data_IF_613179252799
#
_entry.id   IF_613179252799
#
_cell.length_a   1.000
_cell.length_b   1.000
_cell.length_c   1.000
_cell.angle_alpha   90.00
_cell.angle_beta   90.00
_cell.angle_gamma   90.00
#
_symmetry.space_group_name_H-M   'P 1'
#
loop_
_entity.id
_entity.type
_entity.pdbx_description
1 polymer ?
#
# COMPACT_ATOMS: atom_id res chain seq x y z
N UNK A 1 2.33 35.26 33.44
CA UNK A 1 1.44 35.06 32.56
C UNK A 1 1.58 35.97 31.92
N UNK A 2 1.75 35.32 30.23
CA UNK A 2 2.00 36.11 28.95
C UNK A 2 1.84 35.04 28.07
N UNK A 3 0.56 35.31 27.25
CA UNK A 3 0.19 34.65 26.32
C UNK A 3 1.07 35.15 25.08
N UNK A 4 2.13 34.39 24.49
CA UNK A 4 2.99 35.01 22.71
C UNK A 4 1.97 34.38 21.82
N UNK A 5 1.01 34.88 20.89
CA UNK A 5 0.61 34.60 19.63
C UNK A 5 1.92 34.54 18.63
N UNK A 6 1.99 33.52 18.03
CA UNK A 6 2.67 33.21 16.77
C UNK A 6 1.53 33.63 15.79
N UNK A 7 2.06 34.64 14.70
CA UNK A 7 1.00 34.77 13.81
C UNK A 7 1.91 34.31 12.80
N UNK A 8 1.11 33.15 11.62
CA UNK A 8 1.98 32.31 11.01
C UNK A 8 1.64 33.10 9.52
N UNK A 9 2.49 33.66 8.26
CA UNK A 9 1.97 34.42 7.47
C UNK A 9 1.36 33.33 5.99
N UNK A 10 0.12 33.28 5.36
CA UNK A 10 -0.15 32.56 5.03
C UNK A 10 0.78 33.27 3.33
N UNK A 11 1.38 32.70 2.19
CA UNK A 11 2.52 33.15 1.15
C UNK A 11 0.91 32.75 0.23
N UNK A 12 0.08 33.17 -0.12
CA UNK A 12 -0.52 33.39 -1.59
C UNK A 12 0.18 33.74 -2.64
N UNK A 13 0.48 32.53 -3.44
CA UNK A 13 1.29 32.81 -4.72
C UNK A 13 -0.19 32.89 -5.67
N UNK A 14 -0.40 34.35 -6.56
CA UNK A 14 -1.51 34.01 -7.37
C UNK A 14 -0.67 33.45 -8.67
N UNK A 15 -0.93 33.00 -9.87
CA UNK A 15 -0.54 32.79 -10.80
C UNK A 15 -1.71 33.76 -11.85
N UNK A 16 -1.19 34.84 -12.72
CA UNK A 16 -1.57 35.27 -13.36
C UNK A 16 -2.13 35.33 -14.55
N UNK A 17 -2.85 34.90 -15.54
CA UNK A 17 -3.64 34.82 -17.09
C UNK A 17 -2.71 35.65 -17.81
N UNK A 18 -2.08 35.21 -19.01
CA UNK A 18 -1.97 35.92 -20.06
C UNK A 18 -2.84 34.96 -21.46
N UNK A 19 -3.83 35.93 -21.58
CA UNK A 19 -4.47 35.58 -23.38
C UNK A 19 -3.28 36.05 -24.46
N UNK A 20 -3.21 35.60 -25.70
CA UNK A 20 -3.28 36.45 -27.06
C UNK A 20 -3.01 35.44 -28.14
N UNK A 21 -4.09 34.84 -28.89
CA UNK A 21 -4.36 34.97 -30.20
C UNK A 21 -3.51 34.65 -31.37
N UNK A 22 -4.38 34.21 -32.48
CA UNK A 22 -4.10 33.93 -33.64
C UNK A 22 -3.46 33.09 -34.38
N UNK A 23 -3.21 32.50 -35.66
CA UNK A 23 -4.16 31.57 -36.79
C UNK A 23 -3.42 31.22 -37.90
N UNK A 24 -4.37 30.49 -38.70
CA UNK A 24 -4.27 30.22 -40.28
C UNK A 24 -2.90 29.16 -40.43
N UNK A 25 -3.28 27.89 -40.92
CA UNK A 25 -4.41 27.51 -41.98
C UNK A 25 -3.32 25.97 -42.20
N UNK A 26 -4.95 25.51 -43.15
CA UNK A 26 -4.37 24.08 -43.93
C UNK A 26 -3.65 22.93 -43.08
N UNK A 27 -4.73 21.76 -43.40
CA UNK A 27 -4.31 20.32 -44.20
C UNK A 27 -5.78 19.44 -44.11
N UNK A 28 -6.38 18.91 -45.29
CA UNK A 28 -7.33 18.11 -45.63
C UNK A 28 -6.71 16.77 -45.36
N UNK A 29 -7.00 15.60 -44.53
CA UNK A 29 -7.78 14.22 -44.75
C UNK A 29 -6.84 13.62 -45.40
N UNK A 30 -5.94 12.74 -45.59
CA UNK A 30 -6.28 11.55 -44.88
C UNK A 30 -5.28 10.36 -44.17
N UNK A 31 -5.76 10.03 -42.71
CA UNK A 31 -5.34 8.48 -42.01
C UNK A 31 -6.82 7.96 -41.48
N UNK A 32 -7.23 6.68 -42.17
CA UNK A 32 -8.32 6.13 -41.70
C UNK A 32 -7.55 5.71 -40.61
N UNK A 33 -7.53 5.81 -39.47
CA UNK A 33 -7.41 5.52 -38.26
C UNK A 33 -8.88 4.46 -37.70
N UNK A 34 -8.41 2.99 -37.88
CA UNK A 34 -9.11 2.19 -36.91
C UNK A 34 -9.00 2.78 -35.62
N UNK A 35 -10.55 3.31 -35.49
CA UNK A 35 -11.14 3.73 -33.92
C UNK A 35 -11.34 2.51 -33.30
N UNK A 36 -10.92 2.07 -32.94
CA UNK A 36 -10.97 0.90 -31.87
C UNK A 36 -11.50 1.46 -30.64
N UNK A 37 -13.08 1.34 -30.74
CA UNK A 37 -14.08 2.28 -29.93
C UNK A 37 -12.77 2.07 -28.46
N UNK A 38 -13.08 3.30 -27.48
CA UNK A 38 -12.52 2.83 -26.25
C UNK A 38 -13.44 2.42 -25.55
N UNK A 39 -12.57 1.41 -24.48
CA UNK A 39 -13.75 0.12 -23.88
C UNK A 39 -14.12 1.32 -23.12
N UNK A 40 -15.52 1.68 -22.64
CA UNK A 40 -16.21 2.36 -21.74
C UNK A 40 -15.97 1.69 -20.54
N UNK A 41 -14.73 1.95 -19.32
CA UNK A 41 -14.85 1.90 -18.25
C UNK A 41 -15.62 2.38 -17.56
N UNK A 42 -16.74 2.29 -17.50
CA UNK A 42 -18.21 2.06 -15.79
C UNK A 42 -17.08 2.65 -14.49
N UNK A 43 -16.87 3.55 -14.31
CA UNK A 43 -16.22 3.52 -13.04
C UNK A 43 -16.72 3.45 -11.78
N UNK A 44 -17.16 2.57 -11.37
CA UNK A 44 -18.07 2.21 -10.33
C UNK A 44 -17.60 3.09 -9.24
N UNK A 45 -17.90 4.44 -8.49
CA UNK A 45 -18.01 5.15 -7.55
C UNK A 45 -19.08 4.90 -6.60
N UNK A 46 -17.61 4.61 -5.28
CA UNK A 46 -18.45 4.41 -4.22
C UNK A 46 -18.63 5.43 -2.84
N UNK A 47 -17.91 6.58 -3.63
CA UNK A 47 -18.26 7.78 -2.62
C UNK A 47 -17.79 9.00 -3.73
N UNK A 48 -18.74 9.89 -3.67
CA UNK A 48 -18.53 11.75 -4.01
C UNK A 48 -18.75 12.31 -3.26
N UNK A 49 -17.70 13.20 -3.18
CA UNK A 49 -17.85 14.63 -2.22
C UNK A 49 -17.27 15.80 -3.28
N UNK A 50 -18.15 16.62 -3.17
CA UNK A 50 -17.67 17.81 -4.51
C UNK A 50 -17.97 19.20 -3.43
N UNK A 51 -17.07 19.85 -3.06
CA UNK A 51 -16.97 21.23 -2.36
C UNK A 51 -16.26 21.97 -3.34
N UNK A 52 -16.46 23.17 -2.78
CA UNK A 52 -15.89 24.62 -3.41
C UNK A 52 -14.45 24.40 -3.04
N UNK A 53 -13.73 23.77 -2.07
CA UNK A 53 -12.82 23.76 -1.98
C UNK A 53 -11.86 22.02 -2.32
N UNK A 54 -12.42 21.18 -2.20
CA UNK A 54 -12.10 19.94 -2.84
C UNK A 54 -12.77 18.70 -3.52
N UNK A 55 -12.38 17.74 -3.98
CA UNK A 55 -13.48 16.71 -4.59
C UNK A 55 -12.49 15.60 -4.50
N UNK A 56 -13.29 14.86 -3.19
CA UNK A 56 -12.90 13.54 -2.96
C UNK A 56 -13.84 12.61 -3.15
N UNK A 57 -12.99 11.35 -4.14
CA UNK A 57 -13.97 10.58 -4.33
C UNK A 57 -13.61 8.87 -4.04
N UNK A 58 -14.33 7.92 -3.87
CA UNK A 58 -13.58 6.65 -3.72
C UNK A 58 -14.53 5.86 -4.95
N UNK A 59 -13.48 5.34 -5.33
CA UNK A 59 -13.99 4.37 -6.52
C UNK A 59 -13.12 2.94 -6.86
N UNK A 60 -13.80 2.31 -7.81
CA UNK A 60 -13.60 0.82 -7.67
C UNK A 60 -12.45 1.16 -9.68
N UNK A 61 -11.15 0.82 -9.30
CA UNK A 61 -10.14 0.55 -10.48
C UNK A 61 -10.50 -0.22 -10.60
N UNK A 62 -10.33 -0.50 -12.10
CA UNK A 62 -10.62 -1.88 -12.75
C UNK A 62 -8.88 -2.26 -13.90
N UNK A 63 -8.70 -0.77 -14.15
CA UNK A 63 -7.69 -0.68 -15.02
C UNK A 63 -6.27 -0.69 -14.80
N UNK A 64 -5.93 -2.14 -14.56
CA UNK A 64 -4.20 -2.12 -14.16
C UNK A 64 -3.20 -1.54 -15.01
N UNK A 65 -3.42 -1.15 -16.09
CA UNK A 65 -2.74 0.02 -16.85
C UNK A 65 -2.30 1.34 -15.88
N UNK A 66 -3.51 1.87 -15.29
CA UNK A 66 -3.87 3.49 -14.66
C UNK A 66 -2.23 3.30 -14.15
N UNK A 67 -1.78 4.32 -14.05
CA UNK A 67 -0.74 4.66 -13.09
C UNK A 67 -0.91 4.66 -11.64
N UNK A 68 -2.04 5.09 -10.77
CA UNK A 68 -2.44 4.68 -9.72
C UNK A 68 -1.97 3.12 -9.32
N UNK A 69 -2.18 2.27 -9.85
CA UNK A 69 -2.47 0.93 -10.06
C UNK A 69 -0.82 0.75 -9.92
N UNK A 70 -0.01 1.07 -10.69
CA UNK A 70 1.63 0.94 -11.19
C UNK A 70 2.28 1.54 -9.49
N UNK A 71 1.75 2.47 -9.13
CA UNK A 71 2.22 3.17 -8.10
C UNK A 71 1.67 2.20 -6.79
N UNK A 72 0.79 1.76 -6.20
CA UNK A 72 0.67 0.87 -5.56
C UNK A 72 1.14 -0.52 -5.58
N UNK A 73 1.99 -1.32 -6.84
CA UNK A 73 2.13 -2.28 -6.83
C UNK A 73 3.96 -1.71 -7.06
N UNK A 74 4.46 -0.80 -7.16
CA UNK A 74 5.45 -0.60 -7.10
C UNK A 74 6.63 -0.52 -5.87
N UNK A 75 7.41 -1.30 -5.55
CA UNK A 75 8.37 -1.58 -4.45
C UNK A 75 10.06 -1.09 -3.83
N UNK A 76 9.65 -0.32 -5.59
CA UNK A 76 11.21 0.22 -5.33
C UNK A 76 11.41 1.81 -4.49
N UNK A 77 12.33 2.00 -3.59
CA UNK A 77 12.61 2.64 -2.75
C UNK A 77 12.83 4.51 -3.91
N UNK A 78 12.33 5.24 -3.98
CA UNK A 78 12.45 6.45 -4.20
C UNK A 78 13.73 7.45 -3.36
N UNK A 79 14.31 8.53 -3.70
CA UNK A 79 15.24 9.27 -3.00
C UNK A 79 14.70 9.17 -1.70
N UNK A 80 13.87 9.64 -1.14
CA UNK A 80 13.19 9.66 0.25
C UNK A 80 13.14 8.48 1.01
N UNK A 81 12.68 7.25 0.23
CA UNK A 81 12.70 6.36 1.13
C UNK A 81 14.27 5.77 1.14
N UNK A 82 14.59 5.55 -0.36
CA UNK A 82 16.44 5.31 -0.09
C UNK A 82 17.16 6.34 1.34
N UNK A 83 16.98 7.37 1.71
CA UNK A 83 17.37 8.05 2.81
C UNK A 83 17.07 7.85 3.69
N UNK A 84 15.78 7.35 3.84
CA UNK A 84 14.93 7.03 5.42
C UNK A 84 15.37 5.09 5.74
N UNK A 85 15.42 4.84 4.85
CA UNK A 85 15.98 3.37 5.13
C UNK A 85 17.22 3.29 5.54
N UNK A 86 18.28 3.71 4.40
CA UNK A 86 19.82 3.80 5.36
C UNK A 86 20.11 4.26 6.07
N UNK A 87 18.91 5.68 6.78
CA UNK A 87 19.16 5.83 8.20
C UNK A 87 18.43 4.76 9.13
N UNK A 88 17.67 4.09 9.04
CA UNK A 88 16.72 3.18 9.78
C UNK A 88 17.76 1.85 9.56
N UNK A 89 18.68 1.58 8.59
CA UNK A 89 19.18 0.33 8.70
C UNK A 89 20.52 0.70 9.64
N UNK A 90 21.12 1.58 9.05
CA UNK A 90 22.27 2.44 10.30
C UNK A 90 21.97 1.65 11.88
N UNK A 91 20.76 2.39 11.91
CA UNK A 91 20.47 2.09 13.44
C UNK A 91 19.78 0.76 13.63
N UNK A 92 19.28 -0.07 13.18
CA UNK A 92 19.27 -1.73 13.06
C UNK A 92 20.90 -2.40 13.36
N UNK A 93 21.96 -1.72 12.29
CA UNK A 93 23.18 -2.30 12.68
C UNK A 93 24.04 -2.08 13.55
N UNK A 94 23.82 -0.42 14.38
CA UNK A 94 24.07 -0.44 15.58
C UNK A 94 23.46 -1.36 16.82
N UNK A 95 22.44 -1.56 16.53
CA UNK A 95 21.54 -2.67 17.63
C UNK A 95 22.23 -4.15 17.21
N UNK A 96 22.84 -4.56 15.95
CA UNK A 96 22.91 -5.68 15.90
C UNK A 96 24.73 -5.69 14.70
N UNK A 97 25.29 -5.75 15.70
CA UNK A 97 27.22 -4.97 15.28
C UNK A 97 27.05 -6.43 14.25
N UNK A 98 26.47 -7.75 14.70
CA UNK A 98 26.88 -8.83 14.24
C UNK A 98 26.60 -8.88 12.47
N UNK A 99 26.88 -9.59 11.95
CA UNK A 99 26.19 -10.05 10.26
C UNK A 99 25.21 -10.67 11.10
N UNK A 100 23.71 -9.92 10.10
CA UNK A 100 22.36 -10.83 10.66
C UNK A 100 22.38 -11.95 9.72
N UNK A 101 21.72 -12.71 10.70
CA UNK A 101 21.60 -14.59 10.14
C UNK A 101 20.13 -14.22 9.21
N UNK A 102 20.62 -15.39 7.81
CA UNK A 102 19.98 -14.95 6.88
C UNK A 102 19.40 -16.67 7.01
N UNK A 103 18.13 -16.27 6.54
CA UNK A 103 17.14 -17.57 6.15
C UNK A 103 16.68 -18.08 4.55
N UNK A 104 16.75 -19.47 4.63
CA UNK A 104 15.79 -20.05 3.15
C UNK A 104 14.52 -19.66 3.62
N UNK A 105 14.38 -18.47 2.71
CA UNK A 105 12.32 -18.66 2.59
C UNK A 105 11.40 -19.44 2.66
N UNK A 106 12.11 -20.56 1.50
CA UNK A 106 10.98 -22.25 1.26
C UNK A 106 10.14 -21.49 -0.10
N UNK A 107 10.07 -20.75 -0.74
CA UNK A 107 9.71 -20.42 -1.73
C UNK A 107 8.52 -18.84 -1.25
N UNK A 108 8.58 -18.65 -0.10
CA UNK A 108 7.79 -17.45 0.26
C UNK A 108 7.79 -15.94 -0.24
N UNK A 109 7.18 -15.27 -1.08
CA UNK A 109 7.22 -13.94 -1.53
C UNK A 109 7.58 -12.97 -0.74
N UNK A 110 8.42 -12.13 -1.52
CA UNK A 110 9.04 -11.06 -0.96
C UNK A 110 7.88 -9.87 -0.34
N UNK A 111 7.49 -9.25 -1.78
CA UNK A 111 6.60 -7.94 -1.75
C UNK A 111 5.62 -8.74 -1.31
N UNK A 112 4.46 -7.99 -0.69
CA UNK A 112 3.14 -8.29 -0.11
C UNK A 112 2.54 -6.63 0.14
N UNK A 113 1.47 -6.80 -0.69
CA UNK A 113 0.15 -6.09 -0.36
C UNK A 113 -1.12 -6.51 -0.09
N UNK A 114 -1.62 -5.55 1.00
CA UNK A 114 -2.74 -6.04 1.76
C UNK A 114 -3.94 -5.62 0.94
N UNK A 115 -5.06 -6.92 1.63
CA UNK A 115 -6.39 -6.93 0.87
C UNK A 115 -7.44 -6.75 1.28
N UNK A 116 -8.40 -6.21 1.26
CA UNK A 116 -9.27 -5.80 1.97
C UNK A 116 -10.85 -6.16 1.46
N UNK A 117 -11.55 -6.73 2.18
CA UNK A 117 -13.16 -6.89 1.96
C UNK A 117 -14.13 -5.76 1.34
N UNK A 118 -14.58 -5.71 0.27
CA UNK A 118 -16.19 -4.63 0.10
C UNK A 118 -16.62 -5.27 -0.50
N UNK A 119 -18.48 -5.42 0.36
CA UNK A 119 -19.65 -6.37 0.01
C UNK A 119 -19.49 -7.67 -1.06
N UNK A 120 -18.93 -8.28 0.20
CA UNK A 120 -18.38 -9.84 -0.28
C UNK A 120 -16.86 -10.09 -0.97
N UNK A 121 -16.33 -8.90 -1.67
CA UNK A 121 -15.81 -8.86 -2.63
C UNK A 121 -14.08 -8.25 -2.12
N UNK A 122 -12.91 -9.07 -2.84
CA UNK A 122 -11.60 -8.57 -2.63
C UNK A 122 -11.04 -7.57 -3.22
N UNK A 123 -10.58 -6.77 -2.45
CA UNK A 123 -9.43 -5.67 -3.85
C UNK A 123 -8.39 -5.35 -2.77
N UNK A 124 -7.48 -4.54 -3.50
CA UNK A 124 -6.22 -3.80 -3.30
C UNK A 124 -6.83 -2.44 -3.20
N UNK A 125 -5.98 -1.66 -2.25
CA UNK A 125 -6.64 -0.32 -1.95
C UNK A 125 -5.54 1.19 -2.38
N UNK A 126 -5.85 1.32 -2.94
CA UNK A 126 -4.94 3.02 -2.97
C UNK A 126 -5.26 3.83 -2.36
N UNK A 127 -4.81 4.53 -1.00
CA UNK A 127 -5.15 5.14 0.32
C UNK A 127 -5.21 6.61 0.01
N UNK A 128 -5.59 7.47 0.31
CA UNK A 128 -5.84 8.87 0.46
C UNK A 128 -4.33 9.36 0.88
N UNK A 129 -3.96 8.73 1.81
CA UNK A 129 -2.55 8.73 2.34
C UNK A 129 -1.84 7.58 2.55
N UNK A 130 -0.58 7.71 1.05
CA UNK A 130 0.16 6.56 0.98
C UNK A 130 0.73 6.02 2.27
N UNK A 131 1.08 6.66 3.18
CA UNK A 131 1.54 6.14 4.35
C UNK A 131 0.65 4.60 5.42
N UNK A 132 -0.50 4.73 4.58
CA UNK A 132 -1.80 3.99 4.81
C UNK A 132 -1.42 2.96 3.95
N UNK A 133 -0.97 2.40 2.48
CA UNK A 133 -0.61 1.35 1.61
C UNK A 133 -0.51 0.39 2.86
N UNK A 134 0.23 0.34 3.55
CA UNK A 134 0.72 -1.15 4.83
C UNK A 134 1.51 -2.20 3.56
N UNK A 135 2.72 -1.46 2.56
CA UNK A 135 3.23 -2.79 2.11
C UNK A 135 4.08 -3.58 2.83
N UNK A 136 4.27 -4.59 2.83
CA UNK A 136 5.02 -5.36 3.58
C UNK A 136 6.50 -5.64 2.45
N UNK A 137 7.82 -5.79 3.06
CA UNK A 137 8.40 -6.34 1.89
C UNK A 137 9.19 -7.77 3.39
N UNK A 138 9.62 -9.03 2.47
CA UNK A 138 10.42 -10.28 3.72
C UNK A 138 11.87 -10.26 2.56
N UNK A 139 12.94 -10.47 3.49
CA UNK A 139 13.91 -10.13 3.03
C UNK A 139 14.66 -11.87 3.75
N UNK A 140 15.94 -12.36 3.04
CA UNK A 140 16.65 -13.26 4.01
C UNK A 140 17.02 -13.08 5.53
N UNK A 141 17.19 -12.14 5.91
CA UNK A 141 17.35 -11.36 7.01
C UNK A 141 16.38 -10.52 7.36
N UNK A 142 15.72 -9.77 7.20
CA UNK A 142 14.54 -8.95 7.83
C UNK A 142 13.21 -9.05 7.16
N UNK A 143 12.74 -8.18 7.95
CA UNK A 143 10.84 -7.83 7.24
C UNK A 143 10.89 -6.58 7.63
N UNK A 144 10.55 -5.97 6.53
CA UNK A 144 10.10 -4.20 6.30
C UNK A 144 9.04 -3.56 5.90
N UNK A 145 8.79 -2.86 7.08
CA UNK A 145 7.39 -1.90 7.05
C UNK A 145 7.56 -0.79 6.34
N UNK A 146 6.72 -0.50 5.36
CA UNK A 146 6.35 1.07 4.84
C UNK A 146 5.31 1.05 5.63
N UNK A 147 5.53 2.51 6.41
CA UNK A 147 4.83 3.06 6.89
C UNK A 147 4.73 4.71 6.47
N UNK A 148 4.50 5.81 7.18
CA UNK A 148 4.71 7.40 6.70
C UNK A 148 6.12 8.02 7.00
N UNK A 149 7.08 7.22 7.58
CA UNK A 149 8.12 7.86 7.85
C UNK A 149 9.47 7.19 6.82
N UNK A 150 9.18 5.82 5.48
CA UNK A 150 9.59 5.37 4.70
C UNK A 150 9.90 3.68 5.19
N UNK A 151 10.18 3.43 4.71
CA UNK A 151 10.93 1.81 4.59
C UNK A 151 11.89 1.73 6.08
N UNK A 152 11.21 0.65 6.69
CA UNK A 152 11.61 0.43 8.39
C UNK A 152 11.96 -1.50 8.46
N UNK A 153 13.28 -1.35 8.06
CA UNK A 153 13.62 -3.06 8.86
C UNK A 153 13.80 -3.01 9.60
N UNK A 154 13.33 -4.39 10.25
CA UNK A 154 13.19 -5.44 11.37
C UNK A 154 13.83 -6.56 11.58
N UNK A 155 15.04 -6.90 12.13
CA UNK A 155 15.55 -7.98 11.80
C UNK A 155 14.50 -9.54 11.99
N UNK A 156 14.37 -10.59 11.21
CA UNK A 156 13.95 -11.41 11.26
C UNK A 156 15.40 -12.68 11.86
N UNK A 157 14.14 -12.88 13.15
CA UNK A 157 15.05 -13.54 14.47
C UNK A 157 14.80 -14.92 14.31
N UNK A 158 13.78 -15.48 13.42
CA UNK A 158 13.07 -16.82 13.40
C UNK A 158 12.83 -16.98 12.02
N UNK A 159 12.95 -18.17 11.07
CA UNK A 159 11.76 -18.39 10.25
C UNK A 159 11.76 -19.89 9.89
N UNK A 160 10.50 -20.41 9.80
CA UNK A 160 10.02 -21.98 9.73
C UNK A 160 9.19 -22.27 8.65
N UNK A 161 8.78 -22.81 7.08
CA UNK A 161 8.09 -23.37 6.79
C UNK A 161 7.29 -24.63 7.52
N UNK A 162 6.01 -24.40 8.51
CA UNK A 162 5.62 -25.46 8.70
C UNK A 162 4.81 -26.51 8.14
N UNK A 163 4.05 -26.30 6.38
CA UNK A 163 3.57 -26.94 6.11
C UNK A 163 3.29 -26.12 4.02
N UNK A 164 2.50 -26.34 3.50
CA UNK A 164 2.87 -25.83 2.39
C UNK A 164 1.86 -24.76 2.39
N UNK A 165 0.86 -24.47 3.02
CA UNK A 165 -0.11 -23.86 3.09
C UNK A 165 0.30 -22.89 4.42
N UNK A 166 1.64 -22.94 5.15
CA UNK A 166 1.49 -22.20 6.54
C UNK A 166 3.64 -21.91 6.51
N UNK A 167 3.77 -20.90 7.17
CA UNK A 167 4.79 -19.78 7.92
C UNK A 167 4.59 -19.42 8.95
N UNK A 168 5.73 -19.37 9.31
CA UNK A 168 5.94 -18.75 10.78
C UNK A 168 7.47 -17.97 10.52
N UNK A 169 7.33 -16.73 11.30
CA UNK A 169 8.83 -15.80 11.36
C UNK A 169 8.18 -15.43 12.61
N UNK A 170 9.59 -14.57 12.71
CA UNK A 170 9.65 -13.80 14.55
C UNK A 170 10.27 -12.47 13.70
N UNK A 171 10.09 -11.77 14.31
CA UNK A 171 10.82 -10.39 14.12
C UNK A 171 10.13 -9.51 15.63
N UNK A 172 11.23 -8.03 15.61
CA UNK A 172 10.36 -7.14 16.29
C UNK A 172 9.19 -6.40 15.47
N UNK A 173 8.01 -6.27 16.21
CA UNK A 173 6.65 -5.92 15.86
C UNK A 173 6.68 -4.49 15.00
N UNK A 174 5.71 -3.93 14.19
CA UNK A 174 5.57 -2.52 13.51
C UNK A 174 5.15 -2.02 14.92
N UNK A 175 4.51 -2.03 15.90
CA UNK A 175 3.96 -1.57 16.98
C UNK A 175 4.34 -1.66 17.89
N UNK A 176 5.33 -0.50 18.52
CA UNK A 176 6.25 0.12 19.41
C UNK A 176 5.83 -0.40 20.98
N UNK A 177 4.09 -0.47 21.25
CA UNK A 177 3.86 -0.98 22.13
C UNK A 177 3.82 -2.70 22.62
N UNK A 178 4.55 -3.50 21.90
CA UNK A 178 4.71 -4.73 21.97
C UNK A 178 6.43 -5.38 21.57
N UNK A 179 6.69 -6.05 22.44
CA UNK A 179 8.07 -6.22 22.62
C UNK A 179 8.88 -7.22 21.33
N UNK A 180 8.15 -8.37 20.90
CA UNK A 180 7.98 -9.44 20.18
C UNK A 180 6.64 -9.63 19.48
N UNK A 181 7.38 -10.26 18.18
CA UNK A 181 6.07 -10.32 17.41
C UNK A 181 6.37 -11.95 17.02
N UNK A 182 5.29 -12.58 16.92
CA UNK A 182 5.08 -14.34 15.99
C UNK A 182 4.12 -14.38 15.10
N UNK A 183 4.31 -14.35 14.01
CA UNK A 183 3.38 -13.83 12.90
C UNK A 183 3.04 -15.13 12.34
N UNK A 184 2.26 -15.98 12.14
CA UNK A 184 1.86 -16.74 11.36
C UNK A 184 1.24 -16.12 9.75
N UNK A 185 1.74 -16.75 8.60
CA UNK A 185 1.24 -17.18 7.26
C UNK A 185 0.59 -18.25 6.51
N UNK A 186 -0.46 -17.47 6.62
CA UNK A 186 -1.67 -18.84 6.49
C UNK A 186 -1.88 -18.27 4.25
N UNK A 187 -1.73 -19.45 3.84
CA UNK A 187 -2.06 -19.34 2.53
C UNK A 187 -3.56 -20.21 2.63
N UNK A 188 -4.23 -18.71 2.35
CA UNK A 188 -6.34 -19.23 2.24
C UNK A 188 -6.48 -19.49 0.71
N UNK A 189 -5.44 -19.30 -0.45
CA UNK A 189 -5.73 -19.43 -1.61
C UNK A 189 -3.92 -19.83 -2.70
N UNK A 190 -4.02 -20.90 -2.85
CA UNK A 190 -2.85 -21.72 -3.41
C UNK A 190 -2.41 -20.74 -4.61
N UNK A 191 -3.72 -20.39 -5.64
CA UNK A 191 -3.44 -20.13 -6.59
C UNK A 191 -2.76 -18.63 -6.57
N UNK A 192 -3.47 -17.50 -6.22
CA UNK A 192 -3.16 -16.08 -5.59
C UNK A 192 -1.91 -16.26 -4.90
N UNK A 193 -2.17 -17.22 -4.16
CA UNK A 193 -1.05 -17.12 -2.62
C UNK A 193 -1.93 -16.09 -1.75
N UNK A 194 -3.06 -15.57 -1.60
CA UNK A 194 -3.85 -15.04 -0.81
C UNK A 194 -3.68 -15.63 0.34
N UNK A 195 -3.07 -14.83 1.37
CA UNK A 195 -2.91 -15.24 3.04
C UNK A 195 -3.32 -14.52 3.53
N UNK A 196 -3.62 -15.19 4.56
CA UNK A 196 -4.04 -14.67 6.52
C UNK A 196 -2.57 -14.63 7.07
N UNK A 197 -2.41 -13.21 7.24
CA UNK A 197 -1.53 -13.02 8.47
C UNK A 197 -1.73 -13.03 10.14
N UNK A 198 -1.34 -13.03 10.69
CA UNK A 198 -1.78 -13.18 12.05
C UNK A 198 -0.55 -13.17 13.00
N UNK A 199 -0.75 -12.27 13.80
CA UNK A 199 0.79 -11.99 14.71
C UNK A 199 -0.06 -11.73 16.10
N UNK A 200 0.47 -13.12 17.02
CA UNK A 200 -0.38 -13.84 17.95
C UNK A 200 0.12 -13.09 19.29
N UNK A 201 1.12 -12.45 18.80
CA UNK A 201 1.33 -11.24 20.12
C UNK A 201 0.92 -10.32 20.24
N UNK A 202 -0.17 -9.63 19.24
CA UNK A 202 -1.01 -8.54 18.95
C UNK A 202 -1.98 -8.65 19.55
N UNK A 203 -2.89 -7.38 20.07
CA UNK A 203 -4.18 -7.78 20.34
C UNK A 203 -5.24 -7.51 19.14
N UNK A 204 -6.27 -8.44 19.75
CA UNK A 204 -7.66 -8.76 18.91
C UNK A 204 -7.76 -7.94 17.36
N UNK A 205 -7.80 -6.46 17.96
CA UNK A 205 -7.74 -5.33 16.87
C UNK A 205 -6.62 -4.77 15.95
N UNK A 206 -5.43 -5.94 16.01
CA UNK A 206 -4.47 -5.29 14.81
C UNK A 206 -3.88 -6.90 14.57
N UNK A 207 -4.68 -8.10 15.18
CA UNK A 207 -3.60 -9.23 14.93
C UNK A 207 -3.41 -10.14 13.76
N UNK A 208 -4.94 -9.25 12.79
CA UNK A 208 -4.88 -10.52 11.69
C UNK A 208 -5.00 -9.22 10.49
N UNK A 209 -4.32 -9.61 9.31
CA UNK A 209 -4.28 -8.67 8.22
C UNK A 209 -4.38 -9.59 6.54
N UNK A 210 -5.09 -9.33 5.39
CA UNK A 210 -4.80 -10.35 4.24
C UNK A 210 -4.09 -9.58 3.80
N UNK A 211 -3.30 -10.60 3.29
CA UNK A 211 -1.95 -9.74 2.28
C UNK A 211 -1.71 -10.86 0.70
N UNK A 212 -1.89 -10.55 -0.29
CA UNK A 212 -1.18 -10.92 -1.43
C UNK A 212 0.38 -10.77 -2.03
N UNK A 213 0.97 -11.89 -2.75
CA UNK A 213 1.93 -11.18 -3.27
C UNK A 213 2.19 -10.09 -4.29
N UNK A 214 2.53 -9.46 -4.85
CA UNK A 214 2.50 -8.14 -5.73
C UNK A 214 2.54 -8.91 -7.45
N UNK A 215 3.35 -10.21 -7.31
CA UNK A 215 3.19 -11.10 -8.26
C UNK A 215 1.58 -11.19 -8.87
N UNK A 216 0.67 -11.28 -7.96
CA UNK A 216 -0.52 -12.15 -7.71
C UNK A 216 -1.56 -10.40 -7.80
N UNK A 217 -1.00 -9.21 -8.21
CA UNK A 217 -1.81 -7.99 -7.53
C UNK A 217 -2.85 -7.63 -9.00
N UNK A 218 -2.50 -8.72 -10.07
CA UNK A 218 -3.27 -8.25 -11.16
C UNK A 218 -4.63 -8.94 -11.12
N UNK A 219 -4.87 -9.56 -10.05
CA UNK A 219 -6.42 -10.92 -9.72
C UNK A 219 -7.06 -9.71 -9.28
N UNK A 220 -6.47 -8.71 -8.86
CA UNK A 220 -7.46 -8.11 -8.12
C UNK A 220 -7.46 -6.30 -8.57
N UNK A 221 -8.97 -6.27 -8.46
CA UNK A 221 -9.71 -5.10 -8.68
C UNK A 221 -8.90 -3.76 -7.60
N UNK A 222 -9.15 -2.60 -7.61
CA UNK A 222 -8.62 -1.79 -6.51
C UNK A 222 -9.53 -0.82 -6.10
N UNK A 223 -9.51 -0.61 -4.98
CA UNK A 223 -10.22 0.57 -4.53
C UNK A 223 -9.78 1.69 -4.19
N UNK A 224 -9.79 3.18 -4.94
CA UNK A 224 -8.94 4.57 -4.93
C UNK A 224 -10.00 4.98 -4.27
N UNK A 225 -9.31 5.95 -3.23
CA UNK A 225 -9.40 6.97 -1.79
C UNK A 225 -8.55 8.17 -2.70
N UNK A 226 -9.28 8.75 -3.61
CA UNK A 226 -8.21 10.13 -4.15
C UNK A 226 -9.21 11.43 -3.80
N UNK A 227 -8.36 12.17 -3.28
CA UNK A 227 -8.22 13.32 -3.11
C UNK A 227 -7.07 14.12 -3.56
N UNK A 228 -7.18 15.67 -4.35
CA UNK A 228 -5.50 15.93 -4.63
C UNK A 228 -5.13 16.97 -4.12
N UNK A 229 -6.40 17.81 -2.99
CA UNK A 229 -6.32 18.69 -2.68
C UNK A 229 -5.57 18.25 -0.80
N UNK A 230 -6.00 17.62 -0.33
CA UNK A 230 -5.67 16.88 1.23
C UNK A 230 -5.66 15.17 1.48
N UNK A 231 -5.13 14.87 2.02
CA UNK A 231 -5.43 13.77 2.61
C UNK A 231 -6.99 13.97 3.10
N UNK A 232 -7.68 12.68 3.30
CA UNK A 232 -8.86 12.61 3.63
C UNK A 232 -9.13 11.05 4.18
N UNK A 233 -10.08 11.06 5.19
CA UNK A 233 -10.47 9.56 5.85
C UNK A 233 -10.04 8.66 5.17
N UNK A 234 -9.62 7.53 5.30
CA UNK A 234 -9.43 6.34 4.53
C UNK A 234 -11.09 5.56 5.00
N UNK A 235 -11.13 5.01 3.23
CA UNK A 235 -12.28 4.33 2.91
C UNK A 235 -12.13 3.25 4.25
N UNK A 236 -13.83 3.10 4.83
CA UNK A 236 -13.99 1.76 5.55
C UNK A 236 -14.54 0.66 5.07
N UNK A 237 -14.17 -0.40 5.17
CA UNK A 237 -14.05 -2.14 4.13
C UNK A 237 -14.34 -2.89 5.58
N UNK A 238 -15.49 -3.93 4.76
CA UNK A 238 -15.89 -4.91 5.74
C UNK A 238 -15.29 -5.65 6.72
N UNK A 239 -15.66 -5.85 7.85
CA UNK A 239 -14.67 -6.81 9.02
C UNK A 239 -14.80 -8.09 8.49
N UNK A 240 -13.92 -9.00 8.21
CA UNK A 240 -13.13 -10.19 8.17
C UNK A 240 -13.28 -11.35 9.11
N UNK A 241 -13.80 -12.72 9.15
CA UNK A 241 -13.90 -13.65 10.04
C UNK A 241 -12.75 -13.95 9.93
N UNK A 242 -11.09 -13.41 10.42
CA UNK A 242 -10.10 -13.93 9.37
C UNK A 242 -10.02 -15.79 10.47
N UNK A 243 -10.61 -16.11 11.41
CA UNK A 243 -10.54 -17.27 12.05
C UNK A 243 -11.26 -18.43 11.07
N UNK A 244 -12.72 -17.67 10.70
CA UNK A 244 -13.07 -18.91 9.69
C UNK A 244 -12.40 -19.31 8.30
N UNK A 245 -12.05 -17.90 8.08
CA UNK A 245 -10.60 -18.43 7.19
C UNK A 245 -9.38 -18.89 6.76
N UNK A 246 -8.53 -19.26 8.52
CA UNK A 246 -7.69 -20.08 8.69
C UNK A 246 -8.11 -21.53 9.08
N UNK A 247 -9.37 -21.68 9.54
CA UNK A 247 -9.63 -22.96 10.34
C UNK A 247 -9.78 -24.40 9.40
N UNK A 248 -9.50 -24.02 7.95
CA UNK A 248 -9.29 -25.38 7.24
C UNK A 248 -8.17 -25.40 6.29
N UNK A 249 -6.67 -24.83 7.33
CA UNK A 249 -5.43 -24.97 6.40
C UNK A 249 -5.01 -25.21 7.59
#
# INVERSE_FOLDING_TARGET
>A
MKKLLYLIPLLLTACVGNNNNKADDTAKEDIAKTATAPAATDTMFLQKEKTKDYYHIVYVEKNHAAQIFKDLVNFKFDHYDTVNYKQAYRVLKVRNPKPLKKYDLAGLPNEWLPVYTYKGERYLYAPADWGNADKRIITDSTIIYRGEEGPEPHVLNDFKKIGDNKYNLKAPPFYQFIKKSNINIYIIDPKTKLSVWEDTELPPAYRYRMYVPRQSAGNYNMVVNYCKAAKMPEFEFDKVNYQALIKNR
#
